data_IF_382411519051
#
_entry.id   IF_382411519051
#
_cell.length_a   1.000
_cell.length_b   1.000
_cell.length_c   1.000
_cell.angle_alpha   90.00
_cell.angle_beta   90.00
_cell.angle_gamma   90.00
#
_symmetry.space_group_name_H-M   'P 1'
#
loop_
_entity.id
_entity.type
_entity.pdbx_description
1 polymer ?
#
# COMPACT_ATOMS: atom_id res chain seq x y z
N UNK A 1 3.84 1.75 -4.78
CA UNK A 1 3.61 0.48 -4.50
C UNK A 1 3.79 0.41 -3.11
N UNK A 2 3.20 0.01 -2.39
CA UNK A 2 3.94 -0.47 -1.14
C UNK A 2 3.29 -1.40 -0.36
N UNK A 3 3.64 -1.83 0.74
CA UNK A 3 2.79 -3.25 1.38
C UNK A 3 2.59 -2.42 2.72
N UNK A 4 1.56 -2.77 3.43
CA UNK A 4 0.51 -2.79 4.61
C UNK A 4 0.50 -3.94 5.63
N UNK A 5 0.75 -4.18 6.84
CA UNK A 5 0.43 -5.18 7.56
C UNK A 5 -1.29 -5.14 8.24
N UNK A 6 -1.67 -6.35 7.98
CA UNK A 6 -3.24 -5.94 8.74
C UNK A 6 -3.15 -6.94 9.63
N UNK A 7 -3.49 -6.57 10.82
CA UNK A 7 -3.27 -7.38 12.13
C UNK A 7 -4.47 -8.64 12.04
N UNK A 8 -3.87 -9.82 12.69
CA UNK A 8 -4.70 -10.80 13.03
C UNK A 8 -4.35 -11.28 14.21
N UNK A 9 -5.68 -11.68 15.39
CA UNK A 9 -5.61 -11.92 16.51
C UNK A 9 -4.55 -13.60 16.24
N UNK A 10 -3.78 -13.77 17.68
CA UNK A 10 -3.03 -14.95 17.65
C UNK A 10 -3.86 -16.41 18.14
N UNK A 11 -4.50 -16.32 18.70
CA UNK A 11 -5.44 -17.52 19.28
C UNK A 11 -6.23 -17.93 18.14
N UNK A 12 -6.74 -17.53 17.82
CA UNK A 12 -8.21 -17.99 16.16
C UNK A 12 -7.01 -18.54 15.08
N UNK A 13 -6.16 -17.69 14.98
CA UNK A 13 -5.11 -18.08 13.67
C UNK A 13 -4.07 -19.41 14.26
N UNK A 14 -3.77 -19.84 15.66
CA UNK A 14 -3.25 -20.84 15.83
C UNK A 14 -3.95 -21.96 16.02
N UNK A 15 -5.36 -21.80 16.03
CA UNK A 15 -6.14 -22.99 16.43
C UNK A 15 -6.47 -23.46 14.96
N UNK A 16 -6.14 -22.62 13.53
CA UNK A 16 -6.68 -22.66 12.24
C UNK A 16 -5.43 -23.79 12.13
N UNK A 17 -4.32 -22.87 11.66
CA UNK A 17 -3.20 -23.34 10.84
C UNK A 17 -1.92 -24.38 12.24
N UNK A 18 -2.20 -24.24 13.43
CA UNK A 18 -1.46 -24.65 13.92
C UNK A 18 -0.02 -23.67 14.51
N UNK A 19 0.61 -23.96 15.70
CA UNK A 19 1.71 -23.42 16.78
C UNK A 19 2.53 -22.87 15.54
N UNK A 20 3.46 -23.70 14.92
CA UNK A 20 4.38 -23.60 14.10
C UNK A 20 4.31 -22.46 12.76
N UNK A 21 3.24 -23.13 11.93
CA UNK A 21 2.87 -22.17 10.51
C UNK A 21 2.09 -20.90 10.74
N UNK A 22 1.17 -20.92 12.42
CA UNK A 22 1.07 -19.49 12.48
C UNK A 22 2.16 -18.59 12.83
N UNK A 23 3.85 -18.73 12.97
CA UNK A 23 4.80 -18.02 13.21
C UNK A 23 5.10 -17.74 11.76
N UNK A 24 5.23 -18.14 10.40
CA UNK A 24 4.73 -17.67 9.55
C UNK A 24 4.23 -16.37 9.41
N UNK A 25 2.95 -16.18 9.83
CA UNK A 25 2.08 -15.07 10.47
C UNK A 25 2.98 -13.70 11.02
N UNK A 26 4.02 -14.01 11.78
CA UNK A 26 4.28 -13.44 12.82
C UNK A 26 5.70 -12.04 11.99
N UNK A 27 5.44 -10.68 12.06
CA UNK A 27 6.15 -9.83 11.13
C UNK A 27 7.17 -9.50 11.99
N UNK A 28 7.88 -8.53 11.58
CA UNK A 28 9.47 -7.92 11.91
C UNK A 28 8.94 -7.17 13.25
N UNK A 29 8.04 -6.51 13.71
CA UNK A 29 7.45 -6.25 14.72
C UNK A 29 6.67 -7.01 15.65
N UNK A 30 6.92 -8.11 15.60
CA UNK A 30 6.56 -9.43 16.70
C UNK A 30 4.92 -9.34 16.68
N UNK A 31 4.00 -9.23 16.04
CA UNK A 31 2.64 -9.40 16.02
C UNK A 31 1.81 -10.30 14.79
N UNK A 32 1.21 -10.66 15.19
CA UNK A 32 0.88 -11.83 13.54
C UNK A 32 -0.11 -10.66 12.69
N UNK A 33 0.21 -10.68 11.55
CA UNK A 33 -0.70 -9.79 10.35
C UNK A 33 -0.65 -10.85 9.16
N UNK A 34 -1.37 -10.04 8.36
CA UNK A 34 -1.77 -10.57 6.81
C UNK A 34 -0.32 -9.26 6.17
N UNK A 35 0.67 -9.30 5.18
CA UNK A 35 1.05 -8.92 4.81
C UNK A 35 0.44 -8.60 3.20
N UNK A 36 0.36 -7.08 3.26
CA UNK A 36 -0.91 -6.81 2.19
C UNK A 36 -0.58 -6.06 1.11
N UNK A 37 0.07 -6.15 -0.14
CA UNK A 37 0.55 -5.39 -0.69
C UNK A 37 -0.26 -4.60 -1.74
N UNK A 38 -0.08 -3.75 -2.47
CA UNK A 38 -1.45 -2.40 -2.82
C UNK A 38 -0.24 -1.86 -3.95
N UNK A 39 -1.24 -1.33 -5.04
CA UNK A 39 -0.75 -0.49 -5.85
C UNK A 39 -1.48 0.86 -5.90
N UNK A 40 -1.30 1.98 -5.39
CA UNK A 40 -2.28 3.09 -5.23
C UNK A 40 -2.08 4.36 -6.17
N UNK A 41 -3.14 4.71 -6.90
CA UNK A 41 -2.94 6.13 -7.42
C UNK A 41 -2.98 7.40 -6.53
N UNK A 42 -2.77 8.58 -7.52
CA UNK A 42 -2.78 10.44 -6.59
C UNK A 42 -4.47 10.44 -5.93
N UNK A 43 -5.41 9.50 -6.36
CA UNK A 43 -6.36 9.97 -6.00
C UNK A 43 -7.03 9.67 -4.61
N UNK A 44 -5.40 8.29 -4.25
CA UNK A 44 -5.64 7.09 -3.09
C UNK A 44 -6.76 6.21 -2.94
N UNK A 45 -6.93 5.39 -4.74
CA UNK A 45 -7.45 4.83 -4.65
C UNK A 45 -6.73 3.56 -5.05
N UNK A 46 -7.10 2.29 -4.65
CA UNK A 46 -6.60 0.71 -4.55
C UNK A 46 -6.66 0.36 -6.29
N UNK A 47 -5.75 0.53 -7.29
CA UNK A 47 -5.72 -0.24 -8.24
C UNK A 47 -5.28 -1.55 -8.43
N UNK A 48 -4.35 -2.09 -7.58
CA UNK A 48 -4.13 -3.33 -7.66
C UNK A 48 -3.68 -4.02 -5.78
N UNK A 49 -4.52 -4.96 -5.68
CA UNK A 49 -4.09 -5.98 -4.26
C UNK A 49 -3.68 -6.71 -4.27
N UNK A 50 -2.58 -7.31 -3.24
CA UNK A 50 -1.93 -8.56 -3.07
C UNK A 50 -2.53 -8.80 -1.59
N UNK A 51 -3.47 -9.26 -1.28
CA UNK A 51 -3.71 -10.04 0.32
C UNK A 51 -3.47 -11.14 0.97
N UNK A 52 -3.01 -12.29 0.37
CA UNK A 52 -2.50 -13.56 0.18
C UNK A 52 -1.57 -13.79 1.08
N UNK A 53 -0.81 -12.73 1.62
CA UNK A 53 1.12 -13.26 2.20
C UNK A 53 0.81 -13.40 3.84
N UNK A 54 1.30 -14.17 4.43
CA UNK A 54 2.01 -14.13 5.81
C UNK A 54 2.67 -13.03 6.22
N UNK A 55 2.59 -12.65 7.12
CA UNK A 55 3.25 -11.32 8.17
C UNK A 55 5.02 -11.52 7.56
N UNK A 56 5.26 -12.92 7.49
CA UNK A 56 6.96 -12.40 7.67
C UNK A 56 7.02 -12.31 5.90
N UNK A 57 6.28 -12.43 5.45
CA UNK A 57 7.00 -12.77 3.67
C UNK A 57 7.10 -10.99 3.04
N UNK A 58 8.24 -11.29 2.91
CA UNK A 58 9.20 -10.05 2.05
C UNK A 58 8.33 -9.45 0.96
N UNK A 59 8.11 -8.16 0.90
CA UNK A 59 7.42 -7.13 0.03
C UNK A 59 7.70 -7.69 -1.35
N UNK A 60 9.17 -7.92 -1.40
CA UNK A 60 9.40 -8.12 -3.10
C UNK A 60 9.09 -9.60 -3.30
N UNK A 61 9.07 -10.73 -2.61
CA UNK A 61 8.40 -12.20 -2.63
C UNK A 61 7.08 -11.39 -3.08
N UNK A 62 6.10 -11.20 -2.50
CA UNK A 62 4.69 -10.69 -2.99
C UNK A 62 4.30 -10.13 -4.35
N UNK A 63 5.43 -8.86 -4.64
CA UNK A 63 5.15 -9.10 -5.96
C UNK A 63 5.81 -9.58 -7.55
N UNK A 64 6.83 -10.32 -7.11
CA UNK A 64 7.26 -11.26 -7.58
C UNK A 64 6.55 -12.55 -8.19
N UNK A 65 5.25 -12.51 -7.12
CA UNK A 65 4.50 -13.47 -7.20
C UNK A 65 3.05 -12.84 -7.52
N UNK A 66 3.09 -11.61 -7.88
CA UNK A 66 1.75 -10.91 -8.25
C UNK A 66 1.67 -10.79 -9.74
N UNK A 67 0.24 -10.66 -10.22
CA UNK A 67 -0.35 -10.83 -11.76
C UNK A 67 -0.05 -9.14 -11.93
N UNK A 68 -0.19 -8.34 -11.10
CA UNK A 68 0.70 -7.00 -12.07
C UNK A 68 1.89 -6.69 -12.15
N UNK A 69 3.08 -7.65 -11.76
CA UNK A 69 3.96 -8.09 -12.41
C UNK A 69 4.04 -8.91 -13.51
N UNK A 70 3.42 -9.83 -13.78
CA UNK A 70 3.34 -10.50 -15.29
C UNK A 70 2.99 -9.71 -16.31
N UNK A 71 2.26 -8.83 -15.88
CA UNK A 71 1.31 -7.35 -16.52
C UNK A 71 2.30 -6.41 -16.88
N UNK A 72 3.13 -6.39 -15.96
CA UNK A 72 4.74 -5.11 -16.30
C UNK A 72 5.50 -6.16 -16.80
N UNK A 73 5.95 -7.55 -16.82
CA UNK A 73 6.83 -7.91 -17.79
C UNK A 73 5.89 -8.21 -19.52
N UNK A 74 4.96 -8.33 -19.56
CA UNK A 74 4.63 -8.72 -20.75
C UNK A 74 3.77 -7.80 -21.33
N UNK A 75 4.62 -6.04 -21.05
CA UNK A 75 4.41 -4.73 -21.51
C UNK A 75 3.45 -4.32 -21.87
N UNK A 76 1.62 -4.61 -21.07
CA UNK A 76 0.90 -4.39 -20.82
C UNK A 76 0.64 -3.01 -20.85
N UNK A 77 1.20 -2.74 -19.50
CA UNK A 77 1.46 -1.00 -19.22
C UNK A 77 2.24 -0.59 -19.85
N UNK A 78 2.94 -0.32 -20.96
CA UNK A 78 3.81 -0.21 -21.52
C UNK A 78 5.07 0.59 -20.68
N UNK A 79 5.22 2.05 -21.07
CA UNK A 79 6.34 2.93 -20.20
C UNK A 79 6.17 3.34 -18.85
N UNK A 80 4.69 2.65 -18.19
CA UNK A 80 4.22 2.99 -16.85
C UNK A 80 5.30 2.39 -15.75
N UNK A 81 5.82 3.47 -14.83
CA UNK A 81 6.90 3.30 -14.03
C UNK A 81 5.98 2.94 -12.28
N UNK A 82 6.72 2.23 -11.56
CA UNK A 82 6.16 2.05 -9.79
C UNK A 82 7.17 2.60 -9.38
N UNK A 83 6.56 3.69 -8.78
CA UNK A 83 7.95 4.29 -7.64
C UNK A 83 7.09 3.32 -6.24
N UNK A 84 8.36 2.44 -5.50
CA UNK A 84 8.36 1.43 -4.33
C UNK A 84 8.99 2.19 -3.54
N UNK A 85 9.19 0.85 -2.64
CA UNK A 85 10.04 1.25 -1.31
C UNK A 85 11.30 0.71 -1.81
N UNK A 86 12.49 1.15 -0.99
CA UNK A 86 13.94 0.85 -0.98
C UNK A 86 14.08 -1.07 -1.20
N UNK A 87 13.07 -1.69 -0.54
CA UNK A 87 13.29 -2.82 -0.21
C UNK A 87 12.74 -3.88 -2.04
N UNK A 88 12.81 -2.64 -2.68
CA UNK A 88 12.21 -3.70 -4.52
C UNK A 88 13.53 -3.49 -4.99
N UNK A 89 13.91 -3.94 -6.39
CA UNK A 89 15.08 -4.35 -7.04
C UNK A 89 14.53 -2.82 -7.97
N UNK A 90 15.96 -2.25 -8.45
CA UNK A 90 15.44 -1.53 -9.51
C UNK A 90 15.79 -2.46 -10.85
N UNK A 91 14.29 -2.14 -11.79
CA UNK A 91 14.41 -2.67 -13.01
C UNK A 91 13.17 -1.45 -13.76
N UNK A 92 13.31 -2.15 -14.61
CA UNK A 92 12.81 -0.72 -16.08
C UNK A 92 11.58 0.08 -15.82
N UNK A 93 10.62 -0.64 -15.15
CA UNK A 93 9.38 -0.33 -14.80
C UNK A 93 9.31 -0.21 -13.26
N UNK A 94 10.34 -0.07 -12.65
CA UNK A 94 10.82 0.25 -10.91
C UNK A 94 11.59 1.35 -10.25
N UNK A 95 10.73 2.30 -9.92
CA UNK A 95 12.14 3.09 -9.08
C UNK A 95 12.01 3.53 -7.75
N UNK A 96 12.77 2.49 -7.02
CA UNK A 96 13.25 2.54 -5.82
C UNK A 96 14.06 3.85 -5.66
N UNK A 97 14.22 4.39 -3.94
CA UNK A 97 15.13 5.27 -3.76
C UNK A 97 16.51 4.73 -3.56
N UNK A 98 17.39 5.52 -3.98
CA UNK A 98 18.69 5.78 -3.54
C UNK A 98 19.16 5.35 -1.98
N UNK A 99 19.71 4.65 -1.84
CA UNK A 99 20.28 3.79 -0.38
C UNK A 99 20.83 4.69 0.37
N UNK A 100 22.15 5.38 -0.76
CA UNK A 100 23.10 6.32 -0.20
C UNK A 100 23.75 7.65 -1.24
N UNK A 101 22.86 8.15 -1.17
CA UNK A 101 22.58 9.60 -1.74
C UNK A 101 23.67 10.28 -1.40
N UNK A 102 24.58 10.71 -2.30
CA UNK A 102 26.37 11.52 -2.23
C UNK A 102 25.94 12.69 -3.29
N UNK A 103 25.69 12.52 -3.98
CA UNK A 103 25.39 13.69 -5.46
C UNK A 103 24.17 14.69 -4.66
N UNK A 104 23.64 16.09 -5.13
CA UNK A 104 22.70 16.73 -4.71
C UNK A 104 21.92 16.26 -5.41
N UNK A 105 22.05 15.71 -7.09
CA UNK A 105 21.12 15.13 -7.79
C UNK A 105 20.14 14.17 -7.39
N UNK A 106 21.01 13.06 -6.50
CA UNK A 106 20.03 11.81 -5.89
C UNK A 106 19.41 12.56 -4.70
N UNK A 107 20.21 13.36 -4.11
CA UNK A 107 19.13 14.28 -3.32
C UNK A 107 17.70 14.33 -3.28
N UNK A 108 17.81 15.25 -4.82
CA UNK A 108 16.59 15.42 -5.51
C UNK A 108 15.89 14.50 -5.67
N UNK A 109 16.34 13.49 -6.20
CA UNK A 109 15.56 12.20 -6.48
C UNK A 109 14.70 11.34 -5.60
N UNK A 110 15.22 11.11 -4.34
CA UNK A 110 14.62 10.62 -3.32
C UNK A 110 13.76 11.62 -3.00
N UNK A 111 13.80 12.89 -2.71
CA UNK A 111 13.20 13.97 -2.07
C UNK A 111 11.18 13.72 -2.84
N UNK A 112 11.93 13.68 -4.22
CA UNK A 112 10.49 13.68 -5.09
C UNK A 112 10.12 12.02 -5.05
N UNK A 113 10.96 11.01 -4.64
CA UNK A 113 10.20 9.34 -4.29
C UNK A 113 9.57 9.88 -3.35
N UNK A 114 10.40 10.39 -2.52
CA UNK A 114 9.35 10.76 -0.99
C UNK A 114 7.53 10.97 -1.20
N UNK A 115 7.80 12.44 -1.94
CA UNK A 115 6.65 12.77 -2.02
C UNK A 115 5.77 12.20 -2.80
N UNK A 116 6.26 11.82 -4.09
CA UNK A 116 5.14 10.74 -4.67
C UNK A 116 4.96 9.48 -4.03
N UNK A 117 5.26 8.96 -2.90
CA UNK A 117 4.60 7.82 -2.05
C UNK A 117 3.73 8.39 -1.32
N UNK A 118 4.36 9.81 -0.54
CA UNK A 118 2.86 10.37 0.60
C UNK A 118 1.64 9.96 0.00
N UNK A 119 0.82 10.04 -0.86
CA UNK A 119 -0.17 9.56 -1.47
C UNK A 119 -0.41 8.18 -1.03
N UNK A 120 0.46 7.26 -1.14
CA UNK A 120 0.34 5.40 -0.98
C UNK A 120 0.35 5.38 0.08
N UNK A 121 1.16 5.90 0.83
CA UNK A 121 0.85 5.78 2.55
C UNK A 121 -0.06 6.60 2.99
N UNK A 122 -0.70 7.57 2.93
CA UNK A 122 -1.93 8.38 3.25
C UNK A 122 -3.35 7.44 2.44
N UNK A 123 -3.53 7.14 1.33
CA UNK A 123 -4.12 5.78 1.23
C UNK A 123 -4.22 4.55 2.39
N UNK A 124 -3.40 4.31 3.12
CA UNK A 124 -3.39 3.29 4.02
C UNK A 124 -4.23 3.68 5.35
N UNK A 125 -3.89 4.94 5.67
CA UNK A 125 -3.85 5.54 6.42
C UNK A 125 -5.11 6.02 6.36
N UNK A 126 -5.92 6.63 5.19
CA UNK A 126 -7.29 6.98 5.35
C UNK A 126 -8.40 5.33 5.21
N UNK A 127 -8.02 4.40 4.17
CA UNK A 127 -8.21 2.90 4.01
C UNK A 127 -8.33 2.32 5.77
N UNK A 128 -7.79 2.29 6.43
CA UNK A 128 -7.84 1.81 8.08
C UNK A 128 -8.41 2.82 9.22
N UNK A 129 -8.46 3.92 8.99
CA UNK A 129 -9.76 4.50 9.53
C UNK A 129 -10.92 4.86 8.96
N UNK A 130 -11.04 4.40 7.81
CA UNK A 130 -12.54 4.22 7.03
C UNK A 130 -12.54 2.77 7.61
N UNK A 131 -12.06 1.54 7.64
CA UNK A 131 -12.50 0.26 8.37
C UNK A 131 -11.70 -0.23 9.11
N UNK A 132 -11.77 0.09 10.90
CA UNK A 132 -11.30 0.63 11.92
C UNK A 132 -10.99 -1.24 12.17
N UNK A 133 -11.45 -2.05 11.30
CA UNK A 133 -11.26 -3.87 11.10
C UNK A 133 -10.09 -4.18 10.80
N UNK A 134 -9.32 -3.18 10.26
CA UNK A 134 -8.35 -3.47 9.36
C UNK A 134 -6.84 -3.08 10.29
N UNK A 135 -7.25 -2.55 11.38
CA UNK A 135 -5.72 -2.21 12.10
C UNK A 135 -5.86 -2.60 13.80
N UNK A 136 -7.21 -2.72 14.15
CA UNK A 136 -7.89 -3.45 15.07
C UNK A 136 -7.61 -4.70 15.78
N UNK A 137 -7.25 -5.80 14.51
CA UNK A 137 -7.32 -6.95 14.79
C UNK A 137 -8.47 -7.75 14.12
N UNK A 138 -8.47 -8.51 13.19
CA UNK A 138 -9.60 -9.73 13.04
C UNK A 138 -9.58 -11.06 13.98
N UNK A 139 -10.69 -11.27 14.82
CA UNK A 139 -10.66 -12.81 15.60
C UNK A 139 -11.89 -13.44 14.42
N UNK A 140 -11.43 -13.54 13.20
CA UNK A 140 -12.18 -14.53 11.91
C UNK A 140 -11.72 -15.28 11.91
N UNK A 141 -11.79 -16.24 10.81
CA UNK A 141 -11.48 -17.13 10.06
C UNK A 141 -10.66 -16.54 8.89
N UNK A 142 -9.39 -17.11 8.94
CA UNK A 142 -7.99 -16.76 7.81
C UNK A 142 -8.82 -16.36 6.35
N UNK A 143 -9.40 -17.13 5.70
CA UNK A 143 -10.43 -17.12 4.84
C UNK A 143 -11.30 -16.03 4.45
N UNK A 144 -11.98 -15.15 5.50
CA UNK A 144 -12.84 -14.58 5.96
C UNK A 144 -12.20 -13.23 6.18
N UNK A 145 -10.78 -13.48 6.98
CA UNK A 145 -9.89 -12.16 6.72
C UNK A 145 -9.64 -11.75 5.45
N UNK A 146 -8.85 -12.26 4.48
CA UNK A 146 -9.04 -12.17 3.18
C UNK A 146 -9.80 -11.25 2.18
N UNK A 147 -11.18 -12.10 2.41
CA UNK A 147 -12.27 -11.47 1.78
C UNK A 147 -12.75 -10.36 2.36
N UNK A 148 -12.61 -9.92 3.92
CA UNK A 148 -12.61 -8.27 4.29
C UNK A 148 -11.83 -7.21 3.38
N UNK A 149 -10.52 -7.96 3.67
CA UNK A 149 -9.28 -7.16 2.79
C UNK A 149 -10.01 -6.61 1.89
N UNK A 150 -10.18 -7.66 0.79
CA UNK A 150 -10.62 -7.24 -0.54
C UNK A 150 -12.00 -6.35 -0.60
N UNK A 151 -12.75 -6.63 0.37
CA UNK A 151 -14.18 -5.77 0.01
C UNK A 151 -14.10 -4.68 0.57
N UNK A 152 -13.38 -4.13 1.85
CA UNK A 152 -12.98 -2.94 2.47
C UNK A 152 -12.13 -2.04 1.31
N UNK A 153 -10.87 -2.34 0.41
CA UNK A 153 -10.29 -1.71 -0.66
C UNK A 153 -11.29 -2.00 -1.52
N UNK A 154 -12.52 -2.49 -2.39
CA UNK A 154 -13.44 -2.60 -3.09
C UNK A 154 -14.12 -0.80 -1.99
N UNK A 155 -14.87 -1.39 -1.35
CA UNK A 155 -15.57 0.01 -1.11
C UNK A 155 -15.09 1.01 -0.65
N UNK A 156 -13.64 1.35 -0.32
CA UNK A 156 -12.85 2.16 -0.15
C UNK A 156 -12.74 3.29 -1.59
N UNK A 157 -12.24 2.29 -2.65
CA UNK A 157 -12.46 3.12 -3.65
C UNK A 157 -13.44 3.67 -4.10
N UNK A 158 -14.92 2.85 -4.13
CA UNK A 158 -16.22 3.37 -4.40
C UNK A 158 -16.55 4.70 -3.65
N UNK A 159 -16.20 4.95 -2.43
CA UNK A 159 -16.62 5.65 -1.38
C UNK A 159 -15.62 6.96 -2.16
N UNK A 160 -14.39 6.90 -2.50
CA UNK A 160 -13.19 8.15 -2.96
C UNK A 160 -14.01 8.26 -4.03
N UNK A 161 -14.29 7.79 -5.34
CA UNK A 161 -14.98 8.09 -6.58
C UNK A 161 -16.71 8.81 -6.05
N UNK A 162 -17.13 8.68 -4.88
CA UNK A 162 -18.22 9.39 -4.57
C UNK A 162 -17.56 10.95 -4.13
N UNK A 163 -16.80 11.24 -3.71
CA UNK A 163 -15.85 12.28 -2.92
C UNK A 163 -16.51 12.19 -1.29
N UNK A 164 -16.92 11.48 -0.88
CA UNK A 164 -16.99 10.87 0.67
C UNK A 164 -15.77 11.45 1.22
N UNK A 165 -16.09 11.99 2.28
CA UNK A 165 -14.72 12.94 3.15
C UNK A 165 -14.45 12.09 3.82
N UNK A 166 -12.79 12.06 3.87
CA UNK A 166 -11.96 11.24 4.54
C UNK A 166 -12.61 11.53 5.96
N UNK A 167 -12.42 10.20 6.98
CA UNK A 167 -12.49 9.72 8.36
C UNK A 167 -11.07 11.17 9.29
N UNK A 168 -11.47 11.89 10.06
CA UNK A 168 -10.56 12.08 11.02
C UNK A 168 -9.43 11.40 11.25
N UNK A 169 -8.67 11.63 11.82
CA UNK A 169 -7.65 10.84 12.83
C UNK A 169 -7.86 10.40 13.70
N UNK A 170 -7.36 9.13 14.29
CA UNK A 170 -8.28 8.41 15.47
C UNK A 170 -6.84 7.92 15.72
N UNK A 171 -6.64 9.06 17.77
CA UNK A 171 -5.89 8.83 17.97
C UNK A 171 -5.37 7.64 18.58
N UNK A 172 -6.76 6.46 18.79
CA UNK A 172 -6.81 5.42 19.05
C UNK A 172 -6.37 3.79 17.98
N UNK A 173 -6.47 4.54 17.10
CA UNK A 173 -5.82 3.52 15.91
C UNK A 173 -4.48 4.09 15.42
N UNK A 174 -3.10 3.57 16.36
CA UNK A 174 -1.83 3.54 16.24
C UNK A 174 -1.79 2.81 14.32
N UNK A 175 -1.51 3.67 13.84
CA UNK A 175 -1.10 3.42 12.22
C UNK A 175 0.08 3.79 12.21
N UNK A 176 1.15 2.77 11.77
CA UNK A 176 2.31 3.50 11.68
C UNK A 176 2.83 4.36 10.78
N UNK A 177 3.54 5.49 11.70
CA UNK A 177 3.44 6.68 11.38
C UNK A 177 4.30 6.93 10.11
N UNK A 178 3.90 7.38 8.85
CA UNK A 178 4.53 7.15 7.74
C UNK A 178 5.30 8.36 7.38
N UNK A 179 5.72 9.28 7.90
CA UNK A 179 6.32 10.77 7.63
C UNK A 179 7.58 10.54 8.73
N UNK A 180 7.64 10.79 10.03
CA UNK A 180 8.18 10.88 10.94
C UNK A 180 9.32 9.73 10.85
N UNK A 181 8.99 8.73 10.16
CA UNK A 181 10.09 7.01 9.88
C UNK A 181 10.84 7.61 8.80
N UNK A 182 9.95 7.95 7.66
CA UNK A 182 11.00 8.44 6.33
C UNK A 182 11.52 9.88 6.42
N UNK A 183 11.06 10.48 6.86
CA UNK A 183 12.22 11.75 7.62
C UNK A 183 13.52 11.40 8.00
N UNK A 184 13.46 10.34 9.01
CA UNK A 184 14.35 9.78 9.97
C UNK A 184 15.74 9.01 9.07
N UNK A 185 14.92 7.89 7.99
CA UNK A 185 15.67 7.18 7.19
C UNK A 185 16.13 8.43 5.85
N UNK A 186 15.33 9.46 5.73
CA UNK A 186 15.87 10.23 4.08
C UNK A 186 16.76 11.10 4.58
N UNK A 187 17.49 11.77 5.69
CA UNK A 187 18.32 12.83 6.48
C UNK A 187 17.65 13.96 5.68
N UNK A 188 16.61 14.53 5.98
CA UNK A 188 15.75 15.65 5.68
C UNK A 188 15.97 16.43 7.04
N UNK A 189 16.37 17.62 7.13
CA UNK A 189 16.26 18.20 8.12
C UNK A 189 15.05 19.15 8.42
N UNK A 190 14.53 18.91 9.90
CA UNK A 190 13.22 19.37 10.00
C UNK A 190 12.85 20.84 9.83
N UNK A 191 14.13 21.76 10.00
CA UNK A 191 14.29 22.98 9.61
C UNK A 191 13.16 23.35 8.12
N UNK A 192 13.55 22.54 6.71
CA UNK A 192 12.99 23.09 5.92
C UNK A 192 11.53 22.82 5.65
N UNK A 193 11.19 21.65 6.57
CA UNK A 193 9.71 21.60 6.51
C UNK A 193 8.48 22.79 6.83
N UNK A 194 9.06 23.39 7.64
CA UNK A 194 8.35 24.40 8.31
C UNK A 194 8.47 25.68 7.27
N UNK A 195 9.27 25.83 6.45
CA UNK A 195 9.07 27.10 5.50
C UNK A 195 8.21 26.75 4.40
N UNK A 196 8.13 25.67 4.22
CA UNK A 196 6.91 25.25 2.80
C UNK A 196 5.67 25.29 2.90
N UNK A 197 5.29 24.69 4.55
CA UNK A 197 3.83 24.96 5.17
C UNK A 197 2.95 25.59 3.98
N UNK A 198 3.65 27.32 4.45
CA UNK A 198 3.29 27.97 3.96
C UNK A 198 3.01 29.11 2.38
N UNK A 199 3.80 28.00 1.80
CA UNK A 199 4.03 28.44 0.33
C UNK A 199 2.66 27.34 -0.50
N UNK A 200 2.29 25.93 0.26
CA UNK A 200 0.83 25.10 -0.44
C UNK A 200 -0.50 25.53 -0.64
N UNK A 201 -1.06 27.01 0.10
CA UNK A 201 -1.96 27.29 -0.13
C UNK A 201 -2.09 27.80 -1.14
N UNK A 202 -1.52 27.91 -2.44
CA UNK A 202 -1.73 28.89 -3.40
C UNK A 202 -1.74 27.94 -4.81
N UNK A 203 -1.72 26.69 -5.18
CA UNK A 203 -1.72 25.80 -6.19
C UNK A 203 -2.63 25.33 -6.76
N UNK A 204 -4.01 25.29 -6.08
CA UNK A 204 -5.12 24.26 -6.21
C UNK A 204 -5.97 24.68 -7.64
N UNK A 205 -5.37 26.14 -8.79
CA UNK A 205 -6.30 26.26 -9.51
C UNK A 205 -5.80 25.45 -10.59
N UNK A 206 -4.79 24.77 -11.05
CA UNK A 206 -4.50 24.51 -12.51
C UNK A 206 -3.84 22.70 -12.50
N UNK A 207 -4.60 22.02 -12.83
CA UNK A 207 -4.17 20.71 -13.09
C UNK A 207 -5.73 20.19 -13.81
N UNK A 208 -6.29 20.45 -14.59
CA UNK A 208 -6.90 19.95 -15.82
C UNK A 208 -6.36 19.28 -16.66
N UNK A 209 -6.89 18.06 -17.24
CA UNK A 209 -6.21 17.04 -18.65
C UNK A 209 -5.16 16.16 -18.04
N UNK A 210 -5.45 15.07 -17.26
CA UNK A 210 -4.94 13.79 -18.35
C UNK A 210 -6.60 12.51 -17.61
N UNK A 211 -6.90 12.66 -19.05
CA UNK A 211 -7.81 11.47 -19.20
C UNK A 211 -7.67 10.10 -19.29
N UNK A 212 -7.67 8.98 -18.48
CA UNK A 212 -7.48 7.61 -18.55
C UNK A 212 -8.04 7.08 -18.10
N UNK A 213 -8.84 6.07 -19.41
CA UNK A 213 -9.96 5.76 -19.24
C UNK A 213 -10.48 4.64 -18.43
N UNK A 214 -11.46 4.69 -17.42
CA UNK A 214 -12.23 3.51 -17.02
C UNK A 214 -12.80 1.91 -17.61
N UNK A 215 -12.09 1.47 -18.37
CA UNK A 215 -12.37 0.13 -18.48
C UNK A 215 -11.30 -1.27 -18.24
N UNK A 216 -10.45 -1.15 -17.19
CA UNK A 216 -9.72 -2.39 -16.71
C UNK A 216 -10.49 -2.59 -15.52
N UNK A 217 -10.98 -2.72 -14.93
CA UNK A 217 -11.93 -3.00 -13.34
C UNK A 217 -12.62 -4.24 -13.65
N UNK A 218 -13.19 -4.12 -14.94
CA UNK A 218 -13.79 -5.65 -14.96
C UNK A 218 -13.33 -6.78 -14.86
N UNK A 219 -12.21 -7.04 -15.78
CA UNK A 219 -11.43 -8.17 -16.11
C UNK A 219 -10.67 -8.36 -14.91
N UNK A 220 -10.15 -8.21 -14.00
CA UNK A 220 -9.43 -8.66 -13.02
C UNK A 220 -10.22 -9.44 -11.88
N UNK A 221 -11.27 -8.79 -11.74
CA UNK A 221 -12.13 -9.38 -10.54
C UNK A 221 -12.90 -10.30 -10.80
N UNK A 222 -12.87 -10.42 -12.63
CA UNK A 222 -13.79 -12.21 -13.52
C UNK A 222 -12.86 -13.31 -12.99
N UNK A 223 -11.26 -13.13 -13.49
CA UNK A 223 -10.67 -14.26 -12.91
C UNK A 223 -10.10 -14.48 -11.94
N UNK A 224 -10.08 -13.96 -10.21
CA UNK A 224 -9.95 -14.58 -9.13
C UNK A 224 -11.55 -15.26 -8.95
N UNK A 225 -12.79 -14.90 -9.74
CA UNK A 225 -13.82 -15.64 -9.30
C UNK A 225 -13.87 -16.91 -10.00
N UNK A 226 -12.82 -17.10 -10.82
CA UNK A 226 -12.77 -18.42 -11.53
C UNK A 226 -12.05 -19.68 -10.69
N UNK A 227 -10.86 -19.22 -9.47
CA UNK A 227 -10.44 -20.44 -9.03
C UNK A 227 -11.15 -21.11 -7.53
N UNK A 228 -12.58 -19.88 -7.48
CA UNK A 228 -13.12 -20.39 -6.60
C UNK A 228 -14.57 -20.90 -6.78
N UNK A 229 -14.66 -21.54 -8.35
CA UNK A 229 -15.72 -22.11 -8.48
C UNK A 229 -15.16 -24.01 -9.04
N UNK A 230 -13.93 -24.28 -8.80
CA UNK A 230 -13.75 -25.41 -8.98
C UNK A 230 -12.72 -26.42 -7.71
N UNK A 231 -13.34 -25.72 -6.55
CA UNK A 231 -13.12 -26.69 -5.27
C UNK A 231 -14.16 -26.65 -4.62
#
# INVERSE_FOLDING_TARGET
MDCTHIRIASVPLRLQVGGEQAELFRNRKGYFSINVQTISNVNLEITDIVARWPGSAHDSTIFNNSYSKAQFESGKYGEALLVVDGGYASTAYMMPPIEHPTLPVEQLYNESQIRTRNPVERSYGVWKRRFPVLALGMRIKLDKILNVIIATAVLHNILRRRGEEVPPDDPEIDLPAPWSELLRDGQVSSADVASQSTRNRGRDSLTHHISFTSLQMTHALYQQTTILTLL
#
